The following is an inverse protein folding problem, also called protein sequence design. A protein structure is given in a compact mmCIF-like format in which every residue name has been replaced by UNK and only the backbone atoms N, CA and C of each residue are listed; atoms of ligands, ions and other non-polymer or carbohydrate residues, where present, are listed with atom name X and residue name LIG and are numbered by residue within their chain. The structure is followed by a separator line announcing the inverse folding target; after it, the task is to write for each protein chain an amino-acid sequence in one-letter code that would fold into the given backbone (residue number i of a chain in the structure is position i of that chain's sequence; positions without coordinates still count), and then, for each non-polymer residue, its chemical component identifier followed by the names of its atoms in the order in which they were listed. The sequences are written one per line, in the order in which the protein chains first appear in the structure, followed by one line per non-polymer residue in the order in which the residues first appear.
data_IF_447539371714
#
_entry.id   IF_447539371714
#
_cell.length_a   1.000
_cell.length_b   1.000
_cell.length_c   1.000
_cell.angle_alpha   90.00
_cell.angle_beta   90.00
_cell.angle_gamma   90.00
#
_symmetry.space_group_name_H-M   'P 1'
#
loop_
_entity.id
_entity.type
_entity.pdbx_description
1 polymer ?
#
# COMPACT_ATOMS: atom_id res chain seq x y z
N UNK A 1 -22.27 -4.72 -44.46
CA UNK A 1 -21.32 -3.81 -43.65
C UNK A 1 -20.62 -5.34 -42.25
N UNK A 2 -19.71 -5.13 -42.20
CA UNK A 2 -18.13 -6.71 -41.68
C UNK A 2 -18.65 -6.76 -40.31
N UNK A 3 -19.13 -7.52 -39.88
CA UNK A 3 -18.94 -8.55 -38.79
C UNK A 3 -18.27 -8.65 -38.40
N UNK A 4 -16.74 -9.30 -38.92
CA UNK A 4 -15.40 -9.35 -38.76
C UNK A 4 -14.70 -8.36 -38.10
N UNK A 5 -15.42 -6.83 -38.13
CA UNK A 5 -14.87 -6.05 -37.64
C UNK A 5 -15.08 -5.53 -35.90
N UNK A 6 -16.32 -6.14 -35.73
CA UNK A 6 -16.98 -5.87 -34.59
C UNK A 6 -16.41 -7.24 -33.44
N UNK A 7 -15.99 -8.13 -33.83
CA UNK A 7 -15.75 -9.63 -33.29
C UNK A 7 -13.43 -8.59 -32.91
N UNK A 8 -12.75 -8.45 -33.24
CA UNK A 8 -11.71 -8.13 -33.98
C UNK A 8 -11.95 -7.16 -32.80
N UNK A 9 -12.73 -5.69 -32.71
CA UNK A 9 -12.48 -4.82 -31.37
C UNK A 9 -13.32 -5.21 -29.77
N UNK A 10 -13.94 -6.34 -29.90
CA UNK A 10 -14.31 -6.85 -28.56
C UNK A 10 -13.16 -7.77 -28.20
N UNK A 11 -12.56 -8.53 -28.79
CA UNK A 11 -11.00 -9.13 -28.27
C UNK A 11 -10.19 -8.38 -27.99
N UNK A 12 -10.07 -7.28 -29.02
CA UNK A 12 -8.93 -5.88 -28.05
C UNK A 12 -9.74 -5.30 -26.76
N UNK A 13 -10.67 -5.15 -26.76
CA UNK A 13 -11.37 -4.43 -25.54
C UNK A 13 -10.93 -5.58 -24.28
N UNK A 14 -11.42 -6.68 -24.47
CA UNK A 14 -11.67 -8.11 -23.54
C UNK A 14 -9.57 -8.09 -23.75
N UNK A 15 -8.78 -8.36 -24.21
CA UNK A 15 -7.54 -8.13 -23.75
C UNK A 15 -6.72 -6.56 -23.00
N UNK A 16 -7.20 -5.27 -23.33
CA UNK A 16 -7.14 -4.43 -22.22
C UNK A 16 -7.71 -4.38 -21.04
N UNK A 17 -8.60 -5.25 -20.81
CA UNK A 17 -9.30 -5.27 -20.07
C UNK A 17 -8.78 -6.85 -18.55
N UNK A 18 -7.70 -7.68 -19.43
CA UNK A 18 -7.12 -8.56 -18.87
C UNK A 18 -5.67 -8.04 -18.13
N UNK A 19 -5.22 -6.99 -18.50
CA UNK A 19 -4.02 -6.65 -17.92
C UNK A 19 -3.60 -5.61 -16.42
N UNK A 20 -5.22 -5.89 -15.52
CA UNK A 20 -5.30 -5.08 -14.35
C UNK A 20 -5.60 -6.10 -13.66
N UNK A 21 -5.91 -7.68 -13.59
CA UNK A 21 -5.90 -8.55 -12.81
C UNK A 21 -5.01 -8.82 -12.09
N UNK A 22 -3.56 -8.84 -12.77
CA UNK A 22 -2.54 -9.55 -12.43
C UNK A 22 -1.28 -8.19 -11.40
N UNK A 23 -0.48 -8.85 -10.27
CA UNK A 23 0.05 -7.68 -9.26
C UNK A 23 1.69 -8.69 -9.22
N UNK A 24 2.61 -7.77 -8.82
CA UNK A 24 3.80 -8.42 -8.47
C UNK A 24 3.65 -8.53 -7.27
N UNK A 25 4.14 -9.71 -6.03
CA UNK A 25 4.56 -9.67 -4.70
C UNK A 25 5.91 -10.63 -4.25
N UNK A 26 6.12 -10.01 -3.27
CA UNK A 26 7.71 -10.54 -3.02
C UNK A 26 7.81 -11.94 -2.00
N UNK A 27 8.37 -12.94 -2.13
CA UNK A 27 8.20 -13.78 -0.95
C UNK A 27 9.51 -14.23 -0.79
N UNK A 28 9.77 -13.82 1.06
CA UNK A 28 11.02 -13.87 1.61
C UNK A 28 10.83 -15.61 2.32
N UNK A 29 12.53 -16.10 1.41
CA UNK A 29 12.76 -17.47 1.86
C UNK A 29 13.64 -17.04 2.81
N UNK A 30 14.31 -18.62 3.37
CA UNK A 30 15.42 -18.33 4.39
C UNK A 30 16.82 -17.73 3.86
N UNK A 31 17.01 -17.73 4.72
CA UNK A 31 18.49 -16.42 4.12
C UNK A 31 18.18 -15.22 3.63
N UNK A 32 19.60 -15.07 3.13
CA UNK A 32 18.97 -13.98 1.83
C UNK A 32 18.62 -13.87 1.03
N UNK A 33 17.33 -14.35 0.76
CA UNK A 33 16.67 -14.75 -0.69
C UNK A 33 15.41 -13.75 -0.77
N UNK A 34 14.79 -13.38 -1.25
CA UNK A 34 13.63 -13.22 -1.58
C UNK A 34 13.46 -12.98 -3.23
N UNK A 35 12.20 -13.81 -3.73
CA UNK A 35 11.52 -13.51 -5.21
C UNK A 35 10.71 -12.92 -4.92
N UNK A 36 10.25 -12.58 -6.45
CA UNK A 36 8.92 -11.62 -7.04
C UNK A 36 8.85 -12.70 -7.79
N UNK A 37 7.29 -12.82 -7.51
CA UNK A 37 6.25 -13.46 -8.17
C UNK A 37 5.63 -12.73 -9.06
N UNK A 38 4.43 -12.92 -9.56
CA UNK A 38 3.19 -12.85 -10.27
C UNK A 38 2.50 -12.97 -9.81
N UNK A 39 1.13 -12.22 -9.54
CA UNK A 39 -0.34 -13.18 -8.63
C UNK A 39 -1.21 -12.10 -9.06
N UNK A 40 -2.34 -12.80 -8.64
CA UNK A 40 -3.55 -12.05 -8.70
C UNK A 40 -4.04 -10.67 -7.38
N UNK A 41 -4.49 -10.01 -7.89
CA UNK A 41 -5.01 -8.37 -7.32
C UNK A 41 -6.13 -9.52 -6.28
N UNK A 42 -5.54 -9.30 -4.85
CA UNK A 42 -7.07 -10.31 -4.03
C UNK A 42 -9.01 -9.57 -4.35
N UNK A 43 -9.18 -10.40 -4.34
CA UNK A 43 -11.01 -10.14 -3.82
C UNK A 43 -10.99 -9.45 -2.69
N UNK A 44 -11.70 -8.48 -2.09
CA UNK A 44 -12.23 -8.27 -0.82
C UNK A 44 -13.54 -8.86 -0.03
N UNK A 45 -13.10 -10.39 0.61
CA UNK A 45 -13.72 -10.51 1.43
C UNK A 45 -15.21 -9.87 1.94
N UNK A 46 -16.14 -10.34 3.10
CA UNK A 46 -17.15 -9.47 3.64
C UNK A 46 -16.21 -8.89 4.59
N UNK A 47 -16.32 -7.86 5.44
CA UNK A 47 -15.19 -7.24 6.71
C UNK A 47 -13.99 -6.66 6.09
N UNK A 48 -13.57 -6.63 4.65
CA UNK A 48 -12.12 -6.61 4.26
C UNK A 48 -11.93 -5.68 3.12
N UNK A 49 -10.90 -5.05 3.41
CA UNK A 49 -10.49 -3.48 2.37
C UNK A 49 -9.09 -4.39 1.52
N UNK A 50 -9.39 -3.63 0.55
CA UNK A 50 -7.89 -3.86 -0.61
C UNK A 50 -7.35 -3.01 -0.59
N UNK A 51 -5.81 -2.65 -0.45
CA UNK A 51 -5.50 -1.54 -0.06
C UNK A 51 -4.02 -1.12 -1.56
N UNK A 52 -4.33 -0.43 -2.41
CA UNK A 52 -2.88 0.06 -3.16
C UNK A 52 -1.88 0.00 -2.80
N UNK A 53 -1.02 -0.70 -2.78
CA UNK A 53 0.35 -0.17 -1.46
C UNK A 53 1.11 0.55 -2.01
N UNK A 54 1.30 1.53 -0.88
CA UNK A 54 2.48 2.77 -1.26
C UNK A 54 3.85 2.63 -0.97
N UNK A 55 3.33 2.19 0.62
CA UNK A 55 4.88 1.38 1.39
C UNK A 55 4.49 0.20 2.19
N UNK A 56 5.43 -0.30 2.37
CA UNK A 56 5.45 -1.56 3.53
C UNK A 56 6.21 -1.32 4.43
N UNK A 57 6.20 -1.75 5.76
CA UNK A 57 6.90 -1.47 6.74
C UNK A 57 7.64 -3.01 6.64
N UNK A 58 8.60 -2.74 7.89
CA UNK A 58 9.77 -3.67 7.33
C UNK A 58 10.18 -4.53 8.75
N UNK A 59 9.42 -5.74 9.65
CA UNK A 59 9.42 -5.96 10.73
C UNK A 59 10.64 -7.53 10.72
N UNK A 60 11.10 -7.83 12.29
CA UNK A 60 12.18 -8.56 12.30
C UNK A 60 11.47 -10.05 11.66
N UNK A 61 10.03 -10.24 12.37
CA UNK A 61 9.19 -10.94 12.35
C UNK A 61 9.59 -11.70 10.69
N UNK A 62 9.60 -10.89 9.54
CA UNK A 62 9.29 -11.31 8.12
C UNK A 62 10.41 -11.86 7.99
N UNK A 63 11.83 -11.66 7.99
CA UNK A 63 12.82 -12.64 7.34
C UNK A 63 13.48 -13.66 8.74
N UNK A 64 12.43 -13.54 9.33
CA UNK A 64 12.58 -14.82 10.49
C UNK A 64 11.75 -15.90 10.47
N UNK A 65 10.46 -15.55 10.07
CA UNK A 65 9.45 -16.52 9.62
C UNK A 65 9.95 -17.51 9.10
N UNK A 66 10.49 -17.71 7.64
CA UNK A 66 11.02 -18.66 7.36
C UNK A 66 12.54 -19.49 7.16
N UNK A 67 13.09 -18.96 8.57
CA UNK A 67 14.09 -19.55 9.26
C UNK A 67 13.35 -20.67 10.39
N UNK A 68 12.44 -19.67 11.06
CA UNK A 68 11.58 -20.59 12.46
C UNK A 68 10.68 -21.42 11.90
N UNK A 69 10.05 -21.35 11.21
CA UNK A 69 8.93 -22.13 10.11
C UNK A 69 9.16 -22.93 9.16
N UNK A 70 10.23 -23.24 8.93
CA UNK A 70 10.75 -23.76 7.26
C UNK A 70 9.12 -24.95 6.97
N UNK A 71 8.49 -25.16 7.36
CA UNK A 71 7.45 -26.57 6.79
C UNK A 71 6.28 -25.25 6.79
N UNK A 72 5.94 -23.88 7.24
CA UNK A 72 5.00 -23.38 6.77
C UNK A 72 4.76 -22.73 5.76
N UNK A 73 3.93 -23.04 4.43
CA UNK A 73 3.85 -22.29 3.30
C UNK A 73 4.33 -21.03 3.40
N UNK A 74 5.05 -20.57 1.96
CA UNK A 74 5.84 -19.38 1.57
C UNK A 74 4.82 -18.29 1.15
N UNK A 75 4.24 -17.96 2.23
CA UNK A 75 3.09 -16.74 1.70
C UNK A 75 4.18 -15.00 1.64
N UNK A 76 3.48 -14.27 0.69
CA UNK A 76 3.89 -12.75 1.60
C UNK A 76 4.16 -12.34 2.64
N UNK A 77 5.12 -11.80 3.69
CA UNK A 77 5.40 -11.55 5.17
C UNK A 77 5.44 -10.04 5.58
N UNK A 78 5.01 -9.23 4.12
CA UNK A 78 4.15 -8.22 5.00
C UNK A 78 3.40 -7.69 5.73
N UNK A 79 3.20 -7.07 6.76
CA UNK A 79 2.16 -7.04 6.87
C UNK A 79 1.68 -5.58 7.50
N UNK A 80 2.51 -4.73 7.51
CA UNK A 80 2.37 -3.15 7.41
C UNK A 80 2.04 -2.55 6.01
N UNK A 81 0.76 -2.13 6.46
CA UNK A 81 0.69 -1.65 4.80
C UNK A 81 0.33 0.11 4.92
N UNK A 82 0.57 0.96 3.99
CA UNK A 82 0.27 2.49 3.80
C UNK A 82 -0.32 3.00 2.85
N UNK A 83 -1.12 3.43 2.35
CA UNK A 83 -1.37 3.47 1.00
C UNK A 83 -2.71 3.77 0.12
N UNK A 84 -3.42 3.62 -0.73
CA UNK A 84 -4.68 3.60 -1.44
C UNK A 84 -5.91 2.98 -0.97
N UNK A 85 -7.09 2.53 -0.50
CA UNK A 85 -8.20 2.06 -0.75
C UNK A 85 -8.16 1.76 -1.92
N UNK A 86 -8.21 0.90 -2.55
CA UNK A 86 -8.49 0.17 -4.34
C UNK A 86 -10.15 -0.55 -4.12
N UNK A 87 -10.24 -1.38 -3.33
CA UNK A 87 -11.66 -1.73 -3.15
C UNK A 87 -11.80 -2.36 -1.53
N UNK A 88 -13.45 -2.38 -1.44
CA UNK A 88 -14.16 -2.53 -0.06
C UNK A 88 -15.03 -3.76 0.28
N UNK A 89 -14.65 -4.70 0.47
CA UNK A 89 -16.02 -6.16 0.84
C UNK A 89 -17.29 -5.57 1.23
N UNK A 90 -18.05 -7.06 1.36
CA UNK A 90 -19.25 -6.26 1.34
C UNK A 90 -19.18 -6.22 3.22
N UNK A 91 -20.84 -5.54 4.39
CA UNK A 91 -19.97 -5.24 5.04
C UNK A 91 -19.05 -4.02 6.01
N UNK A 92 -18.46 -3.52 4.60
CA UNK A 92 -17.78 -2.43 5.17
C UNK A 92 -18.03 -1.09 4.85
N UNK A 93 -18.63 -0.18 5.91
CA UNK A 93 -18.93 1.21 5.26
C UNK A 93 -17.89 2.47 6.11
N UNK A 94 -16.89 1.93 6.40
CA UNK A 94 -16.00 3.30 7.06
C UNK A 94 -15.01 3.72 6.19
N UNK A 95 -14.76 2.73 5.04
CA UNK A 95 -13.71 3.03 3.76
C UNK A 95 -14.32 3.05 2.59
N UNK A 96 -13.89 3.66 1.39
CA UNK A 96 -13.93 3.43 0.04
C UNK A 96 -12.57 3.99 -0.62
N UNK A 97 -13.25 3.42 -1.79
CA UNK A 97 -11.97 3.68 -2.96
C UNK A 97 -11.54 4.93 -2.90
N UNK A 98 -10.20 4.87 -2.60
CA UNK A 98 -9.54 6.44 -2.97
C UNK A 98 -9.22 6.96 -1.44
N UNK A 99 -9.67 6.33 -0.43
CA UNK A 99 -9.54 6.77 0.92
C UNK A 99 -7.69 6.56 1.13
N UNK A 100 -7.13 7.18 1.89
CA UNK A 100 -5.84 6.91 2.30
C UNK A 100 -5.63 6.34 4.17
N UNK A 101 -5.31 5.48 3.81
CA UNK A 101 -5.14 4.37 5.26
C UNK A 101 -3.60 4.04 5.23
N UNK A 102 -3.76 3.84 6.43
CA UNK A 102 -2.83 2.43 6.68
C UNK A 102 -3.60 1.68 7.44
N UNK A 103 -2.69 0.12 7.90
CA UNK A 103 -3.40 -1.30 8.10
C UNK A 103 -2.28 -1.99 8.28
N UNK A 104 -3.00 -3.24 8.95
CA UNK A 104 -1.72 -4.34 9.55
C UNK A 104 -2.59 -5.36 8.78
N UNK A 105 -2.46 -6.21 8.24
CA UNK A 105 -2.72 -7.41 7.53
C UNK A 105 -3.05 -8.86 8.66
N UNK A 106 -3.29 -9.90 8.38
CA UNK A 106 -3.29 -10.59 8.86
C UNK A 106 -2.44 -11.77 8.91
N UNK A 107 -1.65 -11.76 9.49
CA UNK A 107 -0.35 -12.27 10.02
C UNK A 107 -0.44 -13.81 9.40
N UNK A 108 0.69 -14.39 8.57
CA UNK A 108 0.55 -15.94 8.00
C UNK A 108 -0.23 -16.05 7.34
N UNK A 109 -1.23 -14.97 6.60
CA UNK A 109 -2.52 -15.33 5.54
C UNK A 109 -1.76 -14.62 4.27
N UNK A 110 -1.81 -15.15 3.27
CA UNK A 110 -1.97 -14.52 1.55
C UNK A 110 -2.38 -13.26 1.78
N UNK A 111 -1.81 -12.39 0.73
CA UNK A 111 -2.30 -10.66 0.56
C UNK A 111 -1.39 -9.86 1.22
N UNK A 112 -0.47 -10.23 1.94
CA UNK A 112 0.43 -9.32 2.51
C UNK A 112 0.69 -7.89 1.88
N UNK A 113 1.56 -7.20 1.90
CA UNK A 113 2.13 -5.68 1.87
C UNK A 113 3.15 -5.44 1.09
N UNK A 114 3.87 -6.87 1.29
CA UNK A 114 5.37 -7.11 -0.19
C UNK A 114 4.52 -6.93 -1.24
N UNK A 115 3.59 -6.57 -1.66
CA UNK A 115 2.87 -6.40 -3.15
C UNK A 115 2.74 -4.80 -3.65
N UNK A 116 2.24 -5.44 -4.84
CA UNK A 116 1.30 -3.77 -5.44
C UNK A 116 -0.39 -3.86 -4.34
N UNK A 117 -0.52 -4.74 -4.16
CA UNK A 117 -2.13 -4.78 -3.58
C UNK A 117 -1.87 -5.54 -2.33
N UNK A 118 -2.83 -5.26 -1.36
CA UNK A 118 -2.56 -6.27 0.06
C UNK A 118 -4.18 -6.16 0.65
N UNK A 119 -4.32 -7.16 1.37
CA UNK A 119 -5.50 -7.41 2.33
C UNK A 119 -5.46 -6.83 3.68
N UNK A 120 -6.56 -5.97 4.10
CA UNK A 120 -6.35 -6.01 5.49
C UNK A 120 -7.87 -6.51 5.81
N UNK A 121 -8.30 -6.65 7.37
CA UNK A 121 -10.36 -5.88 8.04
C UNK A 121 -9.77 -4.46 8.11
N UNK A 122 -11.31 -4.61 7.84
CA UNK A 122 -11.23 -2.85 7.82
C UNK A 122 -11.45 -2.51 9.74
N UNK A 123 -11.68 -3.70 10.59
CA UNK A 123 -10.99 -3.79 11.74
C UNK A 123 -9.55 -2.93 12.40
N UNK A 124 -8.84 -3.13 11.18
CA UNK A 124 -7.24 -3.31 11.63
C UNK A 124 -6.55 -1.84 10.74
N UNK A 125 -8.00 -1.55 10.08
CA UNK A 125 -7.16 -0.50 8.93
C UNK A 125 -7.91 1.23 9.42
N UNK A 126 -7.22 1.98 9.13
CA UNK A 126 -7.35 3.60 9.95
C UNK A 126 -7.03 4.70 8.43
N UNK A 127 -7.68 5.55 8.71
CA UNK A 127 -7.83 6.51 8.08
C UNK A 127 -5.85 7.40 7.83
N UNK A 128 -5.23 7.86 7.33
CA UNK A 128 -4.02 8.59 7.07
C UNK A 128 -4.68 10.00 7.12
N UNK A 129 -4.38 10.83 8.21
CA UNK A 129 -4.75 12.36 8.60
C UNK A 129 -3.69 12.88 7.11
N UNK A 130 -4.50 14.04 6.35
CA UNK A 130 -4.06 15.04 5.50
C UNK A 130 -2.67 14.93 5.51
N UNK A 131 -2.34 15.35 6.84
CA UNK A 131 -0.83 15.84 6.86
C UNK A 131 0.29 14.98 6.69
N UNK A 132 -0.47 13.63 7.50
CA UNK A 132 0.86 12.01 7.51
C UNK A 132 1.15 11.81 6.38
N UNK A 133 1.88 11.31 5.75
CA UNK A 133 2.52 10.60 4.55
C UNK A 133 2.70 9.28 4.75
N UNK A 134 2.48 8.61 3.67
CA UNK A 134 2.14 7.16 3.97
C UNK A 134 3.55 6.68 4.50
N UNK A 135 4.90 7.18 4.16
CA UNK A 135 5.95 6.69 5.20
C UNK A 135 6.25 7.33 6.98
N UNK A 136 4.56 7.77 7.30
CA UNK A 136 4.76 8.13 8.72
C UNK A 136 5.19 9.25 8.88
N UNK A 137 5.64 10.29 8.48
CA UNK A 137 6.53 11.82 8.60
C UNK A 137 5.24 12.82 8.06
N UNK A 138 5.16 13.76 9.11
CA UNK A 138 3.93 14.95 9.53
C UNK A 138 4.34 15.64 8.23
N UNK A 139 3.63 16.13 7.65
CA UNK A 139 4.15 17.42 6.31
C UNK A 139 4.00 18.55 6.95
N UNK A 140 4.94 19.46 6.80
CA UNK A 140 4.91 20.52 7.30
C UNK A 140 3.93 21.44 6.90
N UNK A 141 3.67 22.83 7.93
CA UNK A 141 2.76 23.41 7.40
C UNK A 141 3.25 24.12 6.20
N UNK A 142 2.49 24.15 4.95
CA UNK A 142 2.91 25.44 4.40
C UNK A 142 3.27 26.78 5.26
N UNK A 143 4.64 27.82 5.46
CA UNK A 143 4.37 28.42 6.24
C UNK A 143 3.62 29.37 5.56
N UNK A 144 2.64 30.18 6.16
CA UNK A 144 1.98 30.88 5.34
C UNK A 144 2.68 32.63 4.79
N UNK A 145 2.45 32.52 3.58
CA UNK A 145 3.58 33.37 2.57
C UNK A 145 2.81 34.49 3.44
N UNK A 146 3.22 35.36 4.43
CA UNK A 146 3.41 36.87 4.89
C UNK A 146 4.80 37.40 4.52
N UNK A 147 4.51 39.14 2.84
CA UNK A 147 5.55 39.60 3.18
C UNK A 147 6.46 39.76 4.51
N UNK A 148 7.87 39.25 4.52
CA UNK A 148 8.43 39.36 5.42
C UNK A 148 8.71 41.02 5.64
N UNK A 149 7.79 41.62 7.08
CA UNK A 149 7.67 42.75 7.13
C UNK A 149 9.90 42.90 7.27
N UNK A 150 10.23 44.12 6.48
CA UNK A 150 11.48 44.68 6.77
C UNK A 150 12.24 44.39 8.03
N UNK A 151 13.52 44.13 7.91
CA UNK A 151 14.41 43.51 9.00
C UNK A 151 14.56 44.32 10.24
N UNK A 152 14.24 44.74 10.96
CA UNK A 152 14.81 45.38 12.41
C UNK A 152 15.49 44.94 13.23
N UNK A 153 16.47 45.81 12.67
CA UNK A 153 17.95 45.58 13.33
C UNK A 153 18.24 45.41 14.46
N UNK A 154 17.71 44.32 14.88
CA UNK A 154 18.34 44.09 17.06
C UNK A 154 19.28 42.65 16.63
N UNK A 155 19.82 42.39 17.96
CA UNK A 155 21.13 41.96 18.21
C UNK A 155 20.80 40.73 18.13
N UNK A 156 21.68 39.92 16.98
CA UNK A 156 22.16 38.35 16.98
C UNK A 156 21.98 37.27 18.14
N UNK A 157 20.70 36.67 18.01
CA UNK A 157 21.35 35.53 18.95
C UNK A 157 21.66 34.16 18.09
N UNK A 158 22.50 33.71 18.01
CA UNK A 158 23.49 32.62 17.29
C UNK A 158 23.07 31.37 17.14
N UNK A 159 22.58 30.85 15.78
CA UNK A 159 22.23 29.51 15.67
C UNK A 159 23.28 28.57 15.89
N UNK A 160 23.03 27.53 17.15
CA UNK A 160 23.94 26.86 17.35
C UNK A 160 23.59 24.90 16.47
N UNK A 161 24.79 24.70 15.65
CA UNK A 161 24.48 23.60 14.35
C UNK A 161 24.39 22.41 15.63
N UNK A 162 23.75 21.34 15.31
CA UNK A 162 23.97 20.32 14.52
C UNK A 162 23.04 19.27 14.12
#
# INVERSE_FOLDING_TARGET
MSTTSARLSALSHQIRSASTTTMKEAIVHKGPRVEIIDSEIPNPGPGQVVTKVVFSGCNPKDWKRPTFMPDAPAVNQGDDISGIVHAVGANVSEFRPGDRVAAFHEMMKPGGSYAEYALSWASTTFRLPERTTFEGKHRPMPRPRFPLAPPNNGPCLSRVIS
#
